data_IF_099535705014
#
_entry.id   IF_099535705014
#
_cell.length_a   1.000
_cell.length_b   1.000
_cell.length_c   1.000
_cell.angle_alpha   90.00
_cell.angle_beta   90.00
_cell.angle_gamma   90.00
#
_symmetry.space_group_name_H-M   'P 1'
#
loop_
_entity.id
_entity.type
_entity.pdbx_description
1 polymer ?
#
# COMPACT_ATOMS: atom_id res chain seq x y z
N UNK A 1 7.26 -24.66 15.34
CA UNK A 1 8.19 -24.48 15.31
C UNK A 1 9.00 -25.08 13.81
N UNK A 2 8.72 -24.64 13.35
CA UNK A 2 10.31 -24.84 12.51
C UNK A 2 11.29 -24.17 12.19
N UNK A 3 12.34 -24.91 12.38
CA UNK A 3 13.63 -23.93 12.97
C UNK A 3 13.69 -23.07 11.11
N UNK A 4 13.29 -21.98 11.22
CA UNK A 4 13.98 -21.32 10.05
C UNK A 4 14.89 -20.75 10.74
N UNK A 5 16.19 -20.98 10.33
CA UNK A 5 17.43 -20.73 10.35
C UNK A 5 17.91 -19.32 10.21
N UNK A 6 17.71 -18.42 10.85
CA UNK A 6 17.71 -16.66 10.72
C UNK A 6 18.93 -16.81 9.69
N UNK A 7 18.80 -16.87 7.91
CA UNK A 7 19.42 -16.28 6.76
C UNK A 7 19.03 -14.66 7.05
N UNK A 8 20.60 -14.14 6.89
CA UNK A 8 20.71 -13.08 6.07
C UNK A 8 20.25 -12.53 4.59
N UNK A 9 19.68 -11.53 4.57
CA UNK A 9 18.74 -11.31 3.23
C UNK A 9 20.10 -11.01 2.46
N UNK A 10 20.02 -12.01 1.42
CA UNK A 10 20.94 -11.46 0.28
C UNK A 10 20.61 -10.25 -0.78
N UNK A 11 21.37 -9.69 -1.55
CA UNK A 11 21.25 -8.65 -2.24
C UNK A 11 20.70 -9.31 -3.35
N UNK A 12 20.91 -10.13 -3.81
CA UNK A 12 19.68 -11.42 -5.27
C UNK A 12 18.77 -11.74 -4.64
N UNK A 13 18.28 -12.22 -3.64
CA UNK A 13 17.00 -12.58 -2.82
C UNK A 13 16.15 -11.18 -3.47
N UNK A 14 16.33 -10.38 -2.15
CA UNK A 14 15.70 -8.45 -2.33
C UNK A 14 15.54 -8.44 -3.77
N UNK A 15 16.54 -8.43 -4.60
CA UNK A 15 16.59 -7.52 -6.23
C UNK A 15 15.46 -8.92 -6.85
N UNK A 16 15.68 -10.03 -7.07
CA UNK A 16 14.42 -10.87 -7.41
C UNK A 16 13.04 -10.62 -6.87
N UNK A 17 12.61 -10.63 -5.47
CA UNK A 17 12.03 -9.98 -5.31
C UNK A 17 11.37 -8.34 -5.81
N UNK A 18 11.51 -7.86 -5.27
CA UNK A 18 11.77 -6.64 -6.09
C UNK A 18 11.16 -6.24 -7.50
N UNK A 19 12.06 -7.29 -7.95
CA UNK A 19 11.80 -6.77 -9.45
C UNK A 19 10.47 -7.14 -9.72
N UNK A 20 10.35 -8.49 -9.02
CA UNK A 20 8.70 -9.02 -9.10
C UNK A 20 7.76 -8.00 -8.98
N UNK A 21 7.58 -6.92 -8.04
CA UNK A 21 6.52 -5.88 -7.56
C UNK A 21 6.99 -4.36 -9.13
N UNK A 22 8.02 -4.44 -9.76
CA UNK A 22 7.87 -3.16 -11.14
C UNK A 22 6.72 -3.64 -11.86
N UNK A 23 5.69 -3.03 -11.82
CA UNK A 23 4.92 -3.06 -12.78
C UNK A 23 4.91 -2.90 -14.50
N UNK A 24 5.89 -2.12 -14.41
CA UNK A 24 6.49 -1.38 -15.90
C UNK A 24 5.20 -0.78 -16.20
N UNK A 25 4.73 -0.08 -15.33
CA UNK A 25 3.60 0.86 -16.44
C UNK A 25 3.60 2.02 -17.37
N UNK A 26 4.94 2.08 -17.14
CA UNK A 26 6.11 3.37 -17.91
C UNK A 26 6.27 3.10 -19.65
N UNK A 27 6.27 1.16 -19.51
CA UNK A 27 6.56 0.61 -20.92
C UNK A 27 8.09 0.59 -20.54
N UNK A 28 9.05 0.41 -19.44
CA UNK A 28 10.09 0.17 -19.44
C UNK A 28 10.85 0.99 -19.59
N UNK A 29 10.78 2.73 -19.22
CA UNK A 29 11.43 3.77 -19.34
C UNK A 29 12.62 3.57 -18.35
N UNK A 30 13.67 3.57 -18.58
CA UNK A 30 15.26 4.22 -17.62
C UNK A 30 14.57 5.74 -16.90
N UNK A 31 13.92 6.85 -17.58
CA UNK A 31 13.25 7.94 -16.95
C UNK A 31 12.50 7.51 -15.85
N UNK A 32 11.94 6.59 -15.86
CA UNK A 32 10.57 6.26 -14.55
C UNK A 32 11.45 6.22 -13.25
N UNK A 33 12.00 5.10 -13.23
CA UNK A 33 12.87 5.01 -12.26
C UNK A 33 14.14 5.56 -11.55
N UNK A 34 14.53 7.00 -12.25
CA UNK A 34 15.29 7.72 -12.42
C UNK A 34 14.47 8.86 -12.08
N UNK A 35 13.24 9.25 -11.99
CA UNK A 35 12.55 10.32 -11.28
C UNK A 35 11.98 9.56 -10.06
N UNK A 36 12.11 8.36 -10.08
CA UNK A 36 11.55 7.55 -8.31
C UNK A 36 12.59 7.95 -7.50
N UNK A 37 13.53 7.18 -8.01
CA UNK A 37 14.93 7.70 -7.00
C UNK A 37 15.05 9.25 -6.70
N UNK A 38 14.94 10.20 -7.65
CA UNK A 38 14.95 11.73 -7.13
C UNK A 38 13.62 11.93 -6.17
N UNK A 39 13.26 11.50 -6.54
CA UNK A 39 11.65 11.90 -5.48
C UNK A 39 12.16 11.29 -4.53
N UNK A 40 12.43 9.83 -4.06
CA UNK A 40 12.75 9.45 -2.73
C UNK A 40 14.00 9.93 -2.04
N UNK A 41 14.87 10.28 -2.82
CA UNK A 41 15.63 10.95 -2.38
C UNK A 41 15.59 12.34 -2.06
N UNK A 42 14.54 12.95 -2.41
CA UNK A 42 14.11 14.31 -1.64
C UNK A 42 13.10 14.18 -0.94
N UNK A 43 12.19 12.76 -0.49
CA UNK A 43 11.66 12.53 1.21
C UNK A 43 12.24 12.12 1.57
N UNK A 44 13.46 11.32 1.88
CA UNK A 44 14.41 11.58 2.54
C UNK A 44 15.08 13.05 3.08
N UNK A 45 15.87 13.51 2.72
CA UNK A 45 15.93 15.13 2.69
C UNK A 45 14.42 15.78 3.55
N UNK A 46 13.38 15.31 3.26
CA UNK A 46 12.65 16.21 3.36
C UNK A 46 12.06 15.86 5.28
N UNK A 47 11.87 14.21 5.64
CA UNK A 47 11.96 13.87 6.74
C UNK A 47 13.62 14.51 7.73
N UNK A 48 14.29 14.09 6.63
CA UNK A 48 15.62 15.05 8.21
C UNK A 48 15.18 16.83 8.41
N UNK A 49 14.65 17.28 7.38
CA UNK A 49 14.56 18.93 7.78
C UNK A 49 13.12 18.59 8.57
N UNK A 50 12.12 17.99 8.47
CA UNK A 50 10.79 18.38 9.44
C UNK A 50 11.51 17.82 11.05
N UNK A 51 12.38 16.68 11.35
CA UNK A 51 12.53 16.32 12.62
C UNK A 51 13.50 17.46 12.90
N UNK A 52 14.63 17.94 12.28
CA UNK A 52 14.84 19.44 13.09
C UNK A 52 14.21 20.18 13.29
N UNK A 53 12.90 20.63 12.57
CA UNK A 53 12.37 21.74 12.69
C UNK A 53 10.97 21.43 13.80
N UNK A 54 10.68 20.05 14.10
CA UNK A 54 9.58 19.52 14.87
C UNK A 54 9.99 18.88 16.15
N UNK A 55 10.52 19.57 17.07
CA UNK A 55 10.83 18.53 18.44
C UNK A 55 10.03 17.59 19.30
N UNK A 56 9.00 17.48 18.48
CA UNK A 56 7.72 16.49 19.07
C UNK A 56 8.07 15.40 18.51
N UNK A 57 8.41 15.34 17.13
CA UNK A 57 7.95 13.93 16.23
C UNK A 57 9.56 12.96 16.60
N UNK A 58 9.97 12.75 17.88
CA UNK A 58 10.48 11.55 18.31
C UNK A 58 10.68 10.39 17.72
N UNK A 59 9.40 10.24 17.73
CA UNK A 59 8.35 8.50 17.54
C UNK A 59 8.20 8.67 16.43
N UNK A 60 9.38 7.39 16.07
CA UNK A 60 8.71 6.87 14.26
C UNK A 60 10.81 7.42 13.61
N UNK A 61 11.52 8.20 13.69
CA UNK A 61 12.52 8.47 13.27
C UNK A 61 13.38 7.29 12.24
N UNK A 62 13.88 6.79 12.89
CA UNK A 62 14.33 5.50 12.41
C UNK A 62 12.64 4.64 11.03
N UNK A 63 11.97 4.40 11.89
CA UNK A 63 11.32 3.95 10.65
C UNK A 63 10.73 4.53 9.76
N UNK A 64 10.98 6.16 9.77
CA UNK A 64 10.37 6.48 8.68
C UNK A 64 11.93 6.77 7.69
N UNK A 65 13.05 6.99 8.74
CA UNK A 65 14.52 6.52 7.42
C UNK A 65 14.31 5.41 6.58
N UNK A 66 14.54 4.22 7.47
CA UNK A 66 14.16 3.08 6.81
C UNK A 66 13.11 2.72 5.49
N UNK A 67 12.12 3.53 6.04
CA UNK A 67 11.05 3.38 4.45
C UNK A 67 11.61 4.04 3.52
N UNK A 68 12.21 5.23 3.87
CA UNK A 68 12.80 6.32 2.65
C UNK A 68 13.73 5.72 2.05
N UNK A 69 15.12 5.25 3.03
CA UNK A 69 15.86 3.93 2.29
C UNK A 69 15.59 3.17 1.35
N UNK A 70 14.48 1.97 2.03
CA UNK A 70 13.72 1.40 0.97
C UNK A 70 13.53 1.38 -0.25
N UNK A 71 12.75 2.43 -0.04
CA UNK A 71 12.00 2.87 -1.70
C UNK A 71 13.42 3.76 -2.98
N UNK A 72 14.11 4.07 -2.18
CA UNK A 72 16.03 4.38 -2.85
C UNK A 72 16.20 2.96 -3.52
N UNK A 73 16.69 2.18 -2.70
CA UNK A 73 16.43 1.01 -2.71
C UNK A 73 15.85 0.13 -3.55
N UNK A 74 14.89 0.12 -3.81
CA UNK A 74 13.32 -0.06 -5.21
C UNK A 74 13.97 0.54 -6.23
N UNK A 75 14.11 1.62 -6.34
CA UNK A 75 14.27 2.47 -7.56
C UNK A 75 15.63 2.45 -8.12
N UNK A 76 16.91 2.40 -7.10
CA UNK A 76 17.69 1.83 -7.66
C UNK A 76 18.14 0.41 -8.23
N UNK A 77 16.96 -0.57 -7.78
CA UNK A 77 17.35 -2.02 -8.10
C UNK A 77 16.22 -2.22 -9.59
N UNK A 78 15.58 -0.92 -9.61
CA UNK A 78 14.78 -1.51 -10.88
C UNK A 78 15.47 -0.03 -12.19
N UNK A 79 16.15 0.21 -11.75
CA UNK A 79 17.18 1.07 -12.43
C UNK A 79 18.54 0.86 -13.18
N UNK A 80 19.08 -0.11 -12.12
CA UNK A 80 19.97 -1.04 -12.45
C UNK A 80 19.66 -1.79 -13.43
N UNK A 81 18.62 -2.88 -13.05
CA UNK A 81 18.33 -3.87 -13.81
C UNK A 81 17.49 -3.50 -15.56
N UNK A 82 17.06 -2.28 -15.55
CA UNK A 82 16.42 -1.60 -16.78
C UNK A 82 17.74 -1.47 -17.94
N UNK A 83 18.84 -1.18 -17.11
CA UNK A 83 20.40 -0.90 -17.76
C UNK A 83 21.10 -2.06 -18.24
N UNK A 84 20.51 -3.62 -17.25
CA UNK A 84 21.37 -4.84 -17.97
C UNK A 84 22.67 -4.68 -16.60
N UNK A 85 22.31 -4.62 -15.22
CA UNK A 85 23.58 -4.35 -13.88
C UNK A 85 22.60 -4.93 -13.22
N UNK A 86 23.30 -6.23 -12.00
CA UNK A 86 22.48 -6.41 -11.47
C UNK A 86 23.17 -5.91 -9.99
N UNK A 87 22.19 -5.41 -9.18
CA UNK A 87 22.23 -4.85 -7.91
C UNK A 87 23.32 -5.73 -7.27
N UNK A 88 23.20 -6.62 -6.88
CA UNK A 88 24.66 -7.96 -6.24
C UNK A 88 25.81 -7.62 -7.61
N UNK A 89 25.86 -7.24 -8.82
CA UNK A 89 27.27 -6.91 -9.36
C UNK A 89 27.79 -5.15 -8.92
N UNK A 90 26.71 -4.66 -8.53
CA UNK A 90 27.07 -3.21 -7.88
C UNK A 90 27.31 -3.52 -6.45
N UNK A 91 26.99 -3.80 -6.20
CA UNK A 91 27.36 -4.08 -4.23
C UNK A 91 28.92 -4.93 -4.33
N UNK A 92 28.76 -5.85 -5.11
CA UNK A 92 29.71 -6.55 -5.17
C UNK A 92 31.51 -5.51 -5.28
N UNK A 93 31.20 -4.25 -6.45
CA UNK A 93 31.86 -3.73 -6.79
C UNK A 93 32.20 -2.03 -5.89
N UNK A 94 31.53 -2.11 -4.90
CA UNK A 94 30.89 -0.73 -4.34
C UNK A 94 32.28 -0.31 -3.85
N UNK A 95 33.45 -0.96 -3.39
CA UNK A 95 34.92 -0.63 -3.08
C UNK A 95 35.74 -0.58 -4.21
N UNK A 96 35.51 -1.11 -5.26
CA UNK A 96 36.59 -1.46 -6.38
C UNK A 96 36.78 -0.28 -7.49
N UNK A 97 38.18 0.28 -7.83
CA UNK A 97 37.84 0.99 -8.83
C UNK A 97 37.44 0.25 -10.12
N UNK A 98 37.27 1.06 -10.97
CA UNK A 98 36.52 0.89 -12.71
C UNK A 98 37.55 -0.13 -13.37
N UNK A 99 38.86 -0.03 -12.77
CA UNK A 99 40.23 -0.50 -13.56
C UNK A 99 40.07 -2.39 -13.19
N UNK A 100 39.55 -2.59 -12.27
CA UNK A 100 39.56 -3.92 -11.81
C UNK A 100 37.66 -4.64 -11.54
N UNK A 101 37.02 -3.89 -12.30
CA UNK A 101 35.61 -4.17 -12.18
C UNK A 101 35.52 -5.78 -12.42
N UNK A 102 34.72 -5.97 -11.30
CA UNK A 102 34.22 -7.52 -11.71
C UNK A 102 33.15 -8.15 -12.02
N UNK A 103 32.59 -8.63 -13.76
CA UNK A 103 31.51 -9.07 -13.84
C UNK A 103 30.78 -10.54 -13.03
N UNK A 104 29.40 -10.62 -13.27
CA UNK A 104 28.56 -11.15 -12.31
C UNK A 104 28.73 -10.74 -10.87
N UNK A 105 27.39 -10.94 -10.30
CA UNK A 105 27.23 -10.20 -9.00
C UNK A 105 27.38 -11.92 -7.53
N UNK A 106 27.67 -11.25 -6.68
CA UNK A 106 27.63 -12.66 -5.63
C UNK A 106 26.59 -12.59 -5.15
N UNK A 107 26.37 -14.34 -5.61
CA UNK A 107 25.09 -14.25 -4.87
C UNK A 107 24.79 -14.81 -3.17
N UNK A 108 26.18 -14.86 -2.42
CA UNK A 108 26.21 -14.95 -0.95
C UNK A 108 26.22 -13.65 -0.55
N UNK A 109 26.39 -12.60 -1.02
CA UNK A 109 26.86 -10.94 -0.16
C UNK A 109 24.88 -10.64 0.32
N UNK A 110 25.23 -10.72 1.31
CA UNK A 110 24.03 -9.96 1.91
C UNK A 110 24.09 -8.51 2.32
N UNK A 111 23.05 -7.95 2.62
CA UNK A 111 22.93 -6.56 2.93
C UNK A 111 23.42 -6.64 4.50
N UNK A 112 24.11 -7.34 5.24
CA UNK A 112 24.77 -7.14 6.53
C UNK A 112 26.04 -6.93 6.55
N UNK A 113 26.15 -7.50 5.51
CA UNK A 113 27.64 -7.24 5.03
C UNK A 113 28.50 -5.92 4.31
N UNK A 114 27.19 -5.40 3.97
CA UNK A 114 27.68 -3.85 3.33
C UNK A 114 27.82 -2.88 4.27
N UNK A 115 27.69 -2.98 5.72
CA UNK A 115 27.62 -2.26 6.96
C UNK A 115 28.31 -2.65 8.19
N UNK A 116 28.76 -1.53 8.93
CA UNK A 116 29.52 -2.34 9.86
C UNK A 116 29.05 -3.08 11.07
N UNK A 117 29.39 -4.43 11.42
CA UNK A 117 28.48 -5.41 12.03
C UNK A 117 27.72 -4.91 13.48
N UNK A 118 28.26 -3.85 14.27
CA UNK A 118 27.97 -3.09 15.38
C UNK A 118 27.82 -1.40 14.77
N UNK A 119 26.16 -0.82 15.00
CA UNK A 119 26.30 0.62 14.61
C UNK A 119 25.25 0.80 15.92
N UNK A 120 25.11 2.19 16.10
CA UNK A 120 25.03 3.15 17.27
C UNK A 120 23.53 3.60 16.65
N UNK A 121 22.57 2.87 17.27
CA UNK A 121 20.88 3.42 16.68
C UNK A 121 20.93 4.88 17.12
N UNK A 122 20.49 5.73 16.63
CA UNK A 122 19.92 7.50 16.12
C UNK A 122 18.38 7.34 16.52
N UNK A 123 18.22 8.41 17.45
CA UNK A 123 16.94 8.50 17.49
C UNK A 123 16.75 9.87 16.68
N UNK A 124 17.97 10.72 16.83
CA UNK A 124 17.23 12.27 15.67
C UNK A 124 18.51 12.26 14.50
N UNK A 125 18.53 12.93 13.52
CA UNK A 125 19.06 13.13 12.25
C UNK A 125 20.56 13.99 13.19
N UNK A 126 22.24 13.23 12.57
CA UNK A 126 22.83 13.50 13.22
C UNK A 126 23.94 14.96 11.71
N UNK A 127 24.62 15.77 12.55
CA UNK A 127 25.47 16.67 11.33
C UNK A 127 26.22 15.54 9.76
N UNK A 128 26.23 14.20 10.29
CA UNK A 128 27.17 13.80 9.41
C UNK A 128 26.00 12.70 8.60
N UNK A 129 24.85 12.28 9.00
CA UNK A 129 23.65 12.05 8.52
C UNK A 129 23.65 13.00 7.45
N UNK A 130 23.17 14.49 7.75
CA UNK A 130 22.95 15.72 6.87
C UNK A 130 23.80 15.93 5.58
N UNK A 131 25.18 15.58 5.83
CA UNK A 131 25.86 15.92 4.67
C UNK A 131 26.02 14.61 3.62
N UNK A 132 25.97 13.80 4.34
CA UNK A 132 25.57 12.38 3.10
C UNK A 132 24.60 12.55 2.57
N UNK A 133 23.18 13.20 3.20
CA UNK A 133 22.23 13.42 2.42
C UNK A 133 22.38 14.47 1.30
N UNK A 134 23.06 15.40 1.43
CA UNK A 134 22.86 16.10 0.82
C UNK A 134 24.35 15.74 -0.48
N UNK A 135 25.19 14.95 0.06
CA UNK A 135 25.99 14.13 -0.95
C UNK A 135 25.15 13.15 -1.84
N UNK A 136 23.99 12.45 -1.62
CA UNK A 136 23.25 11.22 -1.73
C UNK A 136 22.53 12.11 -3.39
N UNK A 137 21.69 13.27 -2.56
CA UNK A 137 20.92 14.43 -3.46
C UNK A 137 21.80 14.57 -5.06
N UNK A 138 23.29 15.13 -4.75
CA UNK A 138 24.31 15.57 -5.62
C UNK A 138 24.59 14.05 -6.72
N UNK A 139 24.47 13.24 -6.02
CA UNK A 139 24.98 11.87 -6.92
C UNK A 139 24.05 11.95 -7.70
N UNK A 140 22.39 11.32 -7.44
CA UNK A 140 21.53 11.49 -8.27
C UNK A 140 20.89 12.27 -8.96
N UNK A 141 21.30 13.59 -8.71
CA UNK A 141 21.18 14.96 -9.49
C UNK A 141 21.94 14.80 -10.67
N UNK A 142 23.56 14.06 -10.52
CA UNK A 142 24.40 14.09 -11.69
C UNK A 142 23.82 12.96 -12.70
N UNK A 143 23.02 11.59 -12.13
CA UNK A 143 22.93 10.88 -12.65
C UNK A 143 22.14 11.35 -13.74
N UNK A 144 20.92 12.05 -13.62
CA UNK A 144 19.92 12.38 -14.20
C UNK A 144 20.49 13.50 -15.12
N UNK A 145 21.74 14.35 -14.64
CA UNK A 145 22.57 15.48 -15.84
C UNK A 145 22.76 15.23 -16.58
N UNK A 146 23.77 13.71 -16.63
CA UNK A 146 24.25 13.00 -17.51
C UNK A 146 23.65 12.48 -18.60
N UNK A 147 22.46 11.72 -17.82
CA UNK A 147 21.33 11.12 -18.89
C UNK A 147 21.28 11.90 -19.36
N UNK A 148 20.76 13.54 -19.46
CA UNK A 148 20.10 14.38 -19.94
C UNK A 148 21.00 14.56 -21.38
N UNK A 149 22.18 14.73 -20.99
CA UNK A 149 23.16 14.98 -21.61
C UNK A 149 23.74 14.30 -22.77
N UNK A 150 22.70 12.90 -22.41
CA UNK A 150 23.38 11.49 -23.21
C UNK A 150 24.57 10.90 -22.91
N UNK A 151 25.23 11.00 -21.60
CA UNK A 151 26.87 10.76 -21.74
C UNK A 151 26.37 9.16 -21.11
N UNK A 152 25.60 8.86 -20.96
CA UNK A 152 25.23 7.48 -20.30
C UNK A 152 24.47 6.75 -21.42
N UNK A 153 24.16 6.99 -22.45
CA UNK A 153 24.07 6.25 -23.88
C UNK A 153 25.10 5.18 -24.02
N UNK A 154 24.45 4.39 -24.39
CA UNK A 154 25.65 3.05 -24.81
C UNK A 154 26.40 2.87 -23.86
N UNK A 155 26.55 3.09 -22.83
CA UNK A 155 27.91 3.27 -22.23
C UNK A 155 27.49 2.96 -20.51
N UNK A 156 27.39 1.80 -20.68
CA UNK A 156 27.47 0.72 -19.18
C UNK A 156 28.36 0.98 -17.84
N UNK A 157 29.80 1.15 -18.44
CA UNK A 157 30.44 1.11 -17.42
C UNK A 157 30.20 3.50 -16.93
N UNK A 158 30.51 3.51 -17.59
CA UNK A 158 29.49 5.18 -17.04
C UNK A 158 28.53 5.10 -16.80
N UNK A 159 27.24 4.59 -16.62
CA UNK A 159 25.98 4.34 -16.21
C UNK A 159 26.43 3.52 -14.60
N UNK A 160 27.02 2.11 -14.65
CA UNK A 160 27.63 1.64 -13.75
C UNK A 160 28.30 2.13 -12.26
N UNK A 161 28.84 3.34 -13.01
CA UNK A 161 29.91 4.18 -12.34
C UNK A 161 29.62 5.53 -11.60
N UNK A 162 27.83 6.29 -12.18
CA UNK A 162 27.01 6.68 -11.31
C UNK A 162 26.54 5.95 -10.35
N UNK A 163 25.82 4.46 -10.67
CA UNK A 163 24.86 3.84 -9.45
C UNK A 163 26.24 3.29 -8.32
N UNK A 164 27.31 3.29 -8.56
CA UNK A 164 28.15 2.57 -7.24
C UNK A 164 28.41 3.83 -6.90
N UNK A 165 28.36 4.96 -7.26
CA UNK A 165 28.34 6.18 -6.39
C UNK A 165 27.35 6.89 -5.56
N UNK A 166 26.04 6.50 -6.46
CA UNK A 166 25.12 6.63 -5.28
C UNK A 166 24.61 5.83 -4.49
N UNK A 167 25.12 4.20 -4.58
CA UNK A 167 25.42 3.05 -3.89
C UNK A 167 26.01 3.45 -2.65
N UNK A 168 27.23 3.70 -2.97
CA UNK A 168 28.18 3.94 -1.74
C UNK A 168 27.49 4.78 -0.47
N UNK A 169 26.72 6.27 -1.34
CA UNK A 169 26.18 7.37 -0.66
C UNK A 169 25.12 6.79 0.10
N UNK A 170 24.40 5.70 -0.15
CA UNK A 170 22.96 4.81 0.22
C UNK A 170 24.07 4.69 1.31
N UNK A 171 24.64 3.25 0.93
CA UNK A 171 25.07 2.65 2.66
C UNK A 171 25.78 3.29 3.27
N UNK A 172 26.46 4.57 3.54
CA UNK A 172 26.98 5.77 4.52
C UNK A 172 25.44 6.46 5.30
N UNK A 173 24.41 6.89 3.88
CA UNK A 173 23.48 7.51 4.94
C UNK A 173 22.98 6.52 5.90
N UNK A 174 22.48 5.51 5.40
CA UNK A 174 21.56 4.62 6.26
C UNK A 174 22.77 4.10 7.31
N UNK A 175 24.19 4.39 7.27
CA UNK A 175 25.07 4.06 8.67
C UNK A 175 25.28 5.30 9.47
N UNK A 176 25.44 6.30 9.18
CA UNK A 176 25.33 7.64 9.42
C UNK A 176 23.66 7.63 10.15
N UNK A 177 22.58 7.29 9.57
CA UNK A 177 21.53 7.67 10.59
C UNK A 177 21.28 6.34 11.21
N UNK A 178 22.17 5.24 11.86
CA UNK A 178 21.89 4.07 12.63
C UNK A 178 20.81 3.13 12.28
N UNK A 179 20.51 2.87 11.08
CA UNK A 179 19.87 2.16 10.03
C UNK A 179 20.41 1.49 9.00
N UNK A 180 20.15 -0.26 9.17
CA UNK A 180 20.56 -1.42 8.37
C UNK A 180 19.68 -0.95 7.41
N UNK A 181 20.47 -1.07 6.16
CA UNK A 181 19.83 -1.58 4.86
C UNK A 181 19.29 -2.62 4.70
N UNK A 182 19.52 -4.02 5.76
CA UNK A 182 18.52 -5.15 5.60
C UNK A 182 17.41 -4.74 6.02
N UNK A 183 17.06 -3.85 7.39
CA UNK A 183 15.89 -3.66 7.28
C UNK A 183 14.68 -2.67 6.89
N UNK A 184 15.40 -1.55 6.01
CA UNK A 184 14.99 -1.14 5.16
C UNK A 184 14.56 -1.90 4.07
N UNK A 185 15.47 -2.89 3.34
CA UNK A 185 15.46 -3.47 2.40
C UNK A 185 13.78 -4.47 2.49
N UNK A 186 14.09 -5.22 3.95
CA UNK A 186 13.21 -6.27 4.47
C UNK A 186 10.87 -5.19 4.42
N UNK A 187 11.46 -3.98 4.70
CA UNK A 187 10.47 -2.91 5.10
C UNK A 187 10.14 -2.80 3.70
N UNK A 188 10.67 -2.75 2.65
CA UNK A 188 10.66 -2.21 1.75
C UNK A 188 9.86 -3.72 0.22
N UNK A 189 10.37 -4.69 0.84
CA UNK A 189 9.60 -6.37 0.36
C UNK A 189 8.40 -6.49 1.19
N UNK A 190 8.01 -6.73 2.12
CA UNK A 190 6.52 -6.33 3.28
C UNK A 190 6.12 -5.16 2.21
N UNK A 191 6.41 -3.98 2.19
CA UNK A 191 5.28 -2.93 1.66
C UNK A 191 5.01 -3.30 -0.17
N UNK A 192 5.86 -3.50 -0.89
CA UNK A 192 5.51 -3.90 -2.22
C UNK A 192 4.66 -5.03 -2.23
N UNK A 193 5.09 -6.19 -1.63
CA UNK A 193 4.19 -7.26 -1.81
C UNK A 193 2.89 -6.90 -1.15
N UNK A 194 2.64 -6.39 -0.02
CA UNK A 194 1.27 -6.00 0.38
C UNK A 194 0.39 -5.30 -0.51
N UNK A 195 1.38 -4.65 -1.73
CA UNK A 195 0.65 -3.94 -2.82
C UNK A 195 0.76 -4.44 -4.03
N UNK A 196 1.48 -5.37 -4.45
CA UNK A 196 1.80 -6.12 -5.57
C UNK A 196 2.36 -7.45 -5.68
N UNK A 197 1.77 -8.41 -4.76
CA UNK A 197 2.48 -9.73 -4.44
C UNK A 197 2.23 -10.73 -5.69
N UNK A 198 3.54 -11.27 -5.65
CA UNK A 198 3.61 -12.47 -6.68
C UNK A 198 2.47 -13.33 -6.53
N UNK A 199 1.47 -13.76 -5.57
CA UNK A 199 0.57 -14.58 -5.44
C UNK A 199 -0.84 -14.03 -4.48
N UNK A 200 -1.77 -14.21 -4.64
CA UNK A 200 -2.81 -13.26 -4.34
C UNK A 200 -3.57 -14.16 -3.17
N UNK A 201 -2.98 -14.33 -1.65
CA UNK A 201 -3.41 -15.40 -0.66
C UNK A 201 -5.12 -14.19 -0.25
N UNK A 202 -5.93 -14.98 -0.25
CA UNK A 202 -6.62 -14.44 0.75
C UNK A 202 -7.33 -14.68 1.84
N UNK A 203 -7.53 -13.75 2.75
CA UNK A 203 -7.29 -14.13 4.22
C UNK A 203 -8.35 -14.79 4.91
N UNK A 204 -7.97 -15.79 5.36
CA UNK A 204 -9.76 -16.61 6.55
C UNK A 204 -9.89 -15.48 6.76
N UNK A 205 -11.93 -15.87 6.67
CA UNK A 205 -12.68 -15.11 7.36
C UNK A 205 -12.26 -14.75 9.11
N UNK A 206 -12.43 -13.46 9.05
CA UNK A 206 -12.51 -13.23 10.67
C UNK A 206 -13.40 -13.68 11.56
N UNK A 207 -14.49 -14.10 10.98
CA UNK A 207 -15.27 -15.05 11.78
C UNK A 207 -15.14 -16.25 11.79
N UNK A 208 -14.20 -17.06 11.62
CA UNK A 208 -14.34 -18.13 11.09
C UNK A 208 -14.65 -19.07 12.52
N UNK A 209 -13.94 -19.05 13.49
CA UNK A 209 -14.30 -19.44 15.04
C UNK A 209 -15.16 -19.12 15.54
N UNK A 210 -16.28 -18.19 15.19
CA UNK A 210 -17.48 -17.21 15.78
C UNK A 210 -18.38 -18.66 15.83
N UNK A 211 -19.49 -18.54 17.01
CA UNK A 211 -20.92 -19.09 17.02
C UNK A 211 -21.37 -19.22 15.60
N UNK A 212 -22.32 -20.07 14.73
CA UNK A 212 -23.00 -20.03 13.89
C UNK A 212 -23.62 -18.59 13.47
N UNK A 213 -24.60 -18.50 14.39
CA UNK A 213 -25.64 -17.00 14.50
C UNK A 213 -24.66 -15.79 14.57
N UNK A 214 -23.31 -15.63 14.62
CA UNK A 214 -22.87 -14.62 14.08
C UNK A 214 -21.90 -14.26 13.23
N UNK A 215 -21.83 -15.51 12.22
CA UNK A 215 -20.84 -15.17 11.10
C UNK A 215 -22.25 -14.55 10.18
N UNK A 216 -21.27 -13.70 9.24
CA UNK A 216 -21.76 -13.07 8.03
C UNK A 216 -22.06 -14.14 7.14
N UNK A 217 -23.15 -14.44 6.62
CA UNK A 217 -23.68 -15.22 5.58
C UNK A 217 -22.31 -15.52 4.51
N UNK A 218 -21.64 -16.64 3.68
CA UNK A 218 -20.97 -16.52 3.34
C UNK A 218 -21.44 -15.91 1.65
N UNK A 219 -22.28 -16.29 1.33
CA UNK A 219 -23.15 -16.15 0.09
C UNK A 219 -24.68 -15.05 0.91
N UNK A 220 -24.95 -13.83 0.22
CA UNK A 220 -25.80 -13.41 0.63
C UNK A 220 -26.46 -12.15 -0.47
N UNK A 221 -27.57 -12.09 -0.62
CA UNK A 221 -28.51 -11.18 -1.70
C UNK A 221 -29.20 -10.36 -1.23
N UNK A 222 -28.96 -8.81 -2.03
CA UNK A 222 -29.91 -7.76 -0.82
C UNK A 222 -30.28 -7.06 -2.70
N UNK A 223 -31.28 -6.55 -2.45
CA UNK A 223 -32.25 -5.47 -3.06
C UNK A 223 -32.13 -4.10 -2.81
N UNK A 224 -30.86 -3.30 -3.83
CA UNK A 224 -31.28 -2.22 -3.51
C UNK A 224 -32.31 -0.68 -4.29
N UNK A 225 -32.91 -0.38 -3.64
CA UNK A 225 -33.91 0.63 -4.77
C UNK A 225 -34.07 2.32 -4.17
N UNK A 226 -34.34 2.99 -5.05
CA UNK A 226 -35.02 4.25 -4.76
C UNK A 226 -36.15 4.10 -4.93
N UNK A 227 -36.75 5.30 -4.12
CA UNK A 227 -38.45 5.54 -4.43
C UNK A 227 -38.25 6.71 -3.66
N UNK A 228 -39.68 7.48 -3.88
CA UNK A 228 -40.07 9.05 -3.79
C UNK A 228 -41.09 8.66 -2.96
N UNK A 229 -41.07 9.62 -1.92
CA UNK A 229 -41.90 9.68 -0.85
C UNK A 229 -42.27 11.11 -0.03
N UNK A 230 -42.98 11.38 -0.26
CA UNK A 230 -43.78 12.98 0.06
C UNK A 230 -42.82 13.98 -1.11
N UNK A 231 -42.02 13.96 -2.12
CA UNK A 231 -41.26 14.09 -2.84
C UNK A 231 -39.83 14.36 -2.22
N UNK A 232 -40.04 13.69 -1.42
CA UNK A 232 -37.83 13.27 -1.24
C UNK A 232 -37.57 11.87 -2.12
N UNK A 233 -36.74 11.58 -2.12
CA UNK A 233 -35.84 10.57 -2.88
C UNK A 233 -35.04 9.84 -1.86
N UNK A 234 -35.79 8.04 -1.53
CA UNK A 234 -34.80 7.42 -0.59
C UNK A 234 -34.59 6.41 -0.97
N UNK A 235 -32.92 5.84 -0.64
CA UNK A 235 -32.87 4.33 -0.75
C UNK A 235 -33.54 3.78 0.34
N UNK A 236 -33.83 2.14 -0.16
CA UNK A 236 -34.33 1.05 0.85
C UNK A 236 -33.30 0.09 0.12
N UNK A 237 -33.16 -0.88 1.32
CA UNK A 237 -32.52 -2.62 1.05
C UNK A 237 -33.08 -3.09 1.79
N UNK A 238 -33.24 -3.90 0.81
CA UNK A 238 -34.08 -5.60 0.79
C UNK A 238 -33.20 -7.14 1.07
N UNK A 239 -33.48 -7.86 1.89
CA UNK A 239 -32.81 -9.17 2.41
C UNK A 239 -33.95 -9.72 2.52
N UNK A 240 -33.89 -11.32 1.78
CA UNK A 240 -34.80 -11.99 1.45
C UNK A 240 -36.03 -11.74 1.75
N UNK A 241 -36.45 -10.57 1.30
CA UNK A 241 -38.18 -10.03 1.22
C UNK A 241 -38.31 -8.89 2.79
N UNK A 242 -37.32 -8.68 3.22
CA UNK A 242 -37.33 -8.14 4.44
C UNK A 242 -36.63 -6.78 4.25
N UNK A 243 -37.19 -5.47 4.82
CA UNK A 243 -36.65 -4.83 4.88
C UNK A 243 -35.69 -4.42 6.10
N UNK A 244 -33.94 -3.89 5.43
CA UNK A 244 -32.77 -3.66 6.41
C UNK A 244 -32.62 -2.50 7.11
N UNK A 245 -31.87 -2.30 7.85
CA UNK A 245 -31.52 -0.78 7.81
C UNK A 245 -32.46 0.83 8.05
N UNK A 246 -31.92 1.88 8.24
CA UNK A 246 -33.09 2.89 7.81
C UNK A 246 -33.03 3.29 6.27
N UNK A 247 -34.13 4.24 5.80
CA UNK A 247 -34.16 4.59 4.74
C UNK A 247 -33.21 5.93 4.66
N UNK A 248 -32.48 5.79 3.30
CA UNK A 248 -31.29 6.71 3.76
C UNK A 248 -31.78 8.27 2.16
N UNK A 249 -31.42 9.03 2.96
CA UNK A 249 -31.18 10.51 1.79
C UNK A 249 -29.64 10.99 1.82
N UNK A 250 -28.92 11.34 1.12
CA UNK A 250 -27.81 12.26 0.52
C UNK A 250 -27.48 12.78 1.74
N UNK A 251 -27.89 13.02 2.70
CA UNK A 251 -27.89 14.13 3.81
C UNK A 251 -27.21 15.45 3.64
N UNK A 252 -27.19 15.63 2.27
CA UNK A 252 -26.22 16.76 2.03
C UNK A 252 -27.15 18.05 1.64
N UNK A 253 -26.34 19.62 1.64
CA UNK A 253 -27.35 20.49 0.43
C UNK A 253 -27.33 20.39 -0.97
N UNK A 254 -26.31 19.71 -1.15
CA UNK A 254 -26.09 19.27 -2.76
C UNK A 254 -26.65 17.95 -2.95
N UNK A 255 -27.43 17.13 -3.51
CA UNK A 255 -27.39 15.81 -4.18
C UNK A 255 -26.23 15.29 -4.92
N UNK A 256 -25.78 13.71 -4.06
CA UNK A 256 -24.31 13.76 -4.99
C UNK A 256 -24.36 11.72 -4.60
N UNK A 257 -26.24 11.30 -5.09
CA UNK A 257 -26.18 10.14 -4.50
C UNK A 257 -25.50 9.43 -3.65
N UNK A 258 -24.82 10.30 -2.30
CA UNK A 258 -24.54 9.11 -1.25
C UNK A 258 -25.30 8.38 -0.63
N UNK A 259 -26.43 8.30 -0.64
CA UNK A 259 -27.48 7.63 -0.30
C UNK A 259 -27.66 6.45 -0.88
N UNK A 260 -26.65 5.96 -1.63
CA UNK A 260 -26.71 4.70 -2.13
C UNK A 260 -25.03 3.42 -1.98
N UNK A 261 -24.74 4.45 -0.84
CA UNK A 261 -22.79 4.49 -0.17
C UNK A 261 -23.08 2.61 0.72
N UNK A 262 -24.47 2.38 1.05
CA UNK A 262 -24.21 0.93 1.72
C UNK A 262 -23.54 -0.41 0.84
N UNK A 263 -23.52 0.01 -0.47
CA UNK A 263 -23.03 -0.99 -1.18
C UNK A 263 -21.26 -0.87 -0.96
N UNK A 264 -20.74 0.24 -0.43
CA UNK A 264 -19.30 -0.07 -0.14
C UNK A 264 -19.56 -1.03 0.94
N UNK A 265 -20.39 -0.61 2.34
CA UNK A 265 -19.90 -1.99 3.49
C UNK A 265 -20.22 -3.20 3.44
N UNK A 266 -20.95 -3.49 1.84
CA UNK A 266 -21.71 -4.58 1.73
C UNK A 266 -20.36 -5.36 0.35
N UNK A 267 -19.56 -4.31 0.08
CA UNK A 267 -18.32 -4.91 -0.88
C UNK A 267 -17.04 -5.04 0.65
N UNK A 268 -17.12 -4.44 1.42
CA UNK A 268 -16.16 -4.65 2.67
C UNK A 268 -16.72 -6.32 2.83
N UNK A 269 -17.91 -6.83 3.46
CA UNK A 269 -18.32 -7.90 3.59
C UNK A 269 -17.56 -8.56 2.57
N UNK A 270 -17.95 -8.76 1.58
CA UNK A 270 -17.83 -9.50 0.05
C UNK A 270 -16.44 -10.00 0.24
N UNK A 271 -15.49 -8.90 0.38
CA UNK A 271 -13.82 -8.93 -0.36
C UNK A 271 -12.95 -9.26 1.07
N UNK A 272 -13.60 -8.52 1.93
CA UNK A 272 -12.61 -8.27 3.05
C UNK A 272 -12.70 -9.08 3.83
N UNK A 273 -14.21 -9.97 4.30
CA UNK A 273 -14.88 -10.66 4.86
C UNK A 273 -15.15 -9.74 6.78
N UNK A 274 -14.88 -8.32 6.39
CA UNK A 274 -15.35 -6.88 7.18
C UNK A 274 -16.49 -6.76 7.09
N UNK A 275 -16.86 -5.72 8.26
CA UNK A 275 -17.94 -4.74 7.88
C UNK A 275 -18.64 -4.72 9.19
N UNK A 276 -18.43 -4.28 10.14
CA UNK A 276 -19.01 -3.78 11.56
C UNK A 276 -20.05 -3.09 11.45
N UNK A 277 -20.50 -2.60 10.39
CA UNK A 277 -21.83 -1.80 10.10
C UNK A 277 -22.84 -2.44 9.70
N UNK A 278 -22.79 -3.85 8.91
CA UNK A 278 -23.49 -4.93 8.10
C UNK A 278 -23.30 -5.92 8.99
N UNK A 279 -23.06 -6.05 9.90
CA UNK A 279 -23.00 -7.07 11.39
C UNK A 279 -24.15 -6.34 12.38
N UNK A 280 -23.73 -5.07 12.48
CA UNK A 280 -24.60 -4.59 13.52
C UNK A 280 -26.15 -4.59 12.24
N UNK A 281 -26.28 -4.44 11.51
CA UNK A 281 -27.24 -4.32 10.62
C UNK A 281 -28.41 -5.72 10.63
N UNK A 282 -27.42 -6.77 10.07
CA UNK A 282 -27.73 -8.14 9.95
C UNK A 282 -28.10 -8.80 11.34
N UNK A 283 -28.04 -7.79 12.31
CA UNK A 283 -27.76 -8.37 13.85
C UNK A 283 -26.72 -9.41 14.19
N UNK A 284 -25.69 -9.92 14.15
CA UNK A 284 -24.55 -10.79 13.40
C UNK A 284 -23.07 -10.20 14.18
N UNK A 285 -23.09 -9.69 15.39
CA UNK A 285 -22.41 -8.68 16.01
C UNK A 285 -21.74 -10.24 16.91
N UNK A 286 -20.22 -10.49 17.31
CA UNK A 286 -19.80 -11.49 18.13
C UNK A 286 -20.15 -11.42 19.63
N UNK A 287 -21.56 -11.67 20.05
CA UNK A 287 -21.23 -11.05 21.44
C UNK A 287 -20.70 -12.22 22.45
N UNK A 288 -20.77 -13.38 22.06
CA UNK A 288 -20.05 -14.12 22.67
C UNK A 288 -18.79 -14.04 23.25
N UNK A 289 -17.73 -13.60 22.51
CA UNK A 289 -16.55 -12.64 23.04
C UNK A 289 -17.13 -11.20 23.53
N UNK A 290 -17.10 -10.93 24.31
CA UNK A 290 -17.60 -9.42 24.84
C UNK A 290 -16.54 -8.33 24.65
N UNK A 291 -15.46 -8.84 24.74
CA UNK A 291 -14.37 -8.09 24.10
C UNK A 291 -13.58 -7.50 22.57
N UNK A 292 -14.41 -9.01 22.19
CA UNK A 292 -14.58 -8.64 20.61
C UNK A 292 -15.66 -7.95 19.60
N UNK A 293 -16.88 -8.45 20.63
CA UNK A 293 -17.96 -7.30 20.76
C UNK A 293 -17.89 -5.96 20.30
N UNK A 294 -17.23 -5.51 21.70
CA UNK A 294 -17.09 -3.98 21.96
C UNK A 294 -15.49 -3.32 21.33
N UNK A 295 -14.68 -4.07 20.75
CA UNK A 295 -13.62 -3.58 20.14
C UNK A 295 -13.66 -3.74 18.54
N UNK A 296 -14.40 -4.63 17.83
CA UNK A 296 -14.46 -4.68 16.45
C UNK A 296 -15.78 -4.83 15.54
N UNK A 297 -16.75 -5.25 16.61
CA UNK A 297 -18.00 -4.99 16.28
C UNK A 297 -18.74 -3.61 17.11
N UNK A 298 -18.19 -2.76 17.46
CA UNK A 298 -18.97 -1.85 18.96
C UNK A 298 -19.16 -0.35 17.75
N UNK A 299 -19.61 0.26 18.39
CA UNK A 299 -19.73 1.95 18.08
C UNK A 299 -18.77 2.62 17.37
N UNK A 300 -17.52 1.97 18.19
CA UNK A 300 -15.79 2.67 17.62
C UNK A 300 -15.86 2.09 16.07
N UNK A 301 -15.96 1.32 16.09
CA UNK A 301 -15.91 0.20 14.62
C UNK A 301 -16.86 0.82 13.41
N UNK A 302 -18.07 0.71 13.68
CA UNK A 302 -18.96 0.91 13.13
C UNK A 302 -18.47 2.32 12.51
N UNK A 303 -18.19 3.33 13.28
CA UNK A 303 -17.93 5.03 12.59
C UNK A 303 -16.39 4.94 12.51
N UNK A 304 -15.69 3.68 12.79
CA UNK A 304 -14.38 4.06 11.79
C UNK A 304 -14.71 3.48 10.22
N UNK A 305 -15.36 2.58 10.03
CA UNK A 305 -15.70 1.86 8.92
C UNK A 305 -16.82 3.26 7.88
N UNK A 306 -17.30 3.51 8.51
CA UNK A 306 -18.46 4.65 7.83
C UNK A 306 -17.81 5.87 7.29
N UNK A 307 -16.19 6.41 8.69
CA UNK A 307 -15.50 7.40 8.56
C UNK A 307 -14.84 7.20 7.00
N UNK A 308 -14.09 5.50 7.01
CA UNK A 308 -13.18 5.39 5.43
C UNK A 308 -14.44 5.38 4.35
N UNK A 309 -15.27 4.76 4.24
CA UNK A 309 -16.57 5.39 3.48
C UNK A 309 -16.63 6.59 3.09
N UNK A 310 -17.16 7.30 3.78
CA UNK A 310 -17.67 8.75 3.64
C UNK A 310 -16.06 9.24 2.72
N UNK A 311 -14.74 9.04 3.53
CA UNK A 311 -13.43 10.07 2.93
C UNK A 311 -13.13 9.06 1.74
N UNK A 312 -12.86 8.15 1.31
CA UNK A 312 -12.79 7.73 -0.24
C UNK A 312 -13.69 8.33 -0.38
N UNK A 313 -15.52 8.63 -0.49
CA UNK A 313 -16.01 9.15 -1.42
C UNK A 313 -15.92 10.39 -2.06
N UNK A 314 -15.28 11.07 -0.85
CA UNK A 314 -14.93 12.49 -0.82
C UNK A 314 -13.46 12.38 -2.56
N UNK A 315 -12.66 11.43 -2.39
CA UNK A 315 -11.46 11.68 -3.36
C UNK A 315 -12.30 10.69 -4.09
N UNK A 316 -13.41 9.81 -4.56
CA UNK A 316 -13.74 9.46 -5.52
C UNK A 316 -14.23 10.12 -6.60
N UNK A 317 -15.27 11.44 -6.04
CA UNK A 317 -16.03 11.83 -6.69
C UNK A 317 -14.86 12.95 -7.53
N UNK A 318 -13.60 13.23 -7.01
CA UNK A 318 -12.60 13.81 -7.78
C UNK A 318 -11.99 13.42 -9.16
N UNK A 319 -12.33 11.52 -8.94
CA UNK A 319 -11.31 10.58 -9.73
C UNK A 319 -12.42 9.80 -10.70
N UNK A 320 -13.68 10.66 -10.85
CA UNK A 320 -15.40 9.90 -11.21
C UNK A 320 -15.41 8.43 -11.03
N UNK A 321 -15.38 8.55 -9.79
CA UNK A 321 -16.02 7.46 -8.70
C UNK A 321 -14.90 6.33 -9.08
N UNK A 322 -14.30 6.50 -9.58
CA UNK A 322 -13.37 5.04 -10.14
C UNK A 322 -13.00 4.52 -11.61
N UNK A 323 -13.84 5.47 -12.23
CA UNK A 323 -14.27 4.68 -13.79
C UNK A 323 -13.13 4.67 -14.68
N UNK A 324 -13.45 3.19 -15.05
CA UNK A 324 -12.46 2.84 -15.71
C UNK A 324 -11.52 1.92 -15.39
N UNK A 325 -10.91 2.35 -13.86
CA UNK A 325 -9.48 2.04 -13.22
C UNK A 325 -9.61 0.50 -13.27
N UNK A 326 -8.90 0.08 -13.42
CA UNK A 326 -8.00 -1.35 -12.62
C UNK A 326 -7.38 -1.93 -11.32
N UNK A 327 -7.28 -3.15 -11.07
CA UNK A 327 -6.45 -3.22 -9.68
C UNK A 327 -4.80 -2.98 -10.12
N UNK A 328 -4.28 -2.15 -9.50
CA UNK A 328 -2.67 -1.42 -9.31
C UNK A 328 -3.34 0.32 -9.73
N UNK A 329 -4.45 0.62 -10.12
CA UNK A 329 -4.64 2.13 -10.73
C UNK A 329 -4.87 2.85 -9.35
N UNK A 330 -5.26 2.51 -8.44
CA UNK A 330 -5.83 3.11 -7.25
C UNK A 330 -4.37 3.94 -6.73
N UNK A 331 -4.60 5.49 -6.28
CA UNK A 331 -3.64 5.54 -5.62
C UNK A 331 -2.79 5.28 -4.42
N UNK A 332 -1.39 4.79 -4.31
CA UNK A 332 -0.97 3.96 -3.32
C UNK A 332 -1.28 4.99 -2.64
N UNK A 333 -1.13 6.20 -2.19
CA UNK A 333 -1.42 6.62 -0.70
C UNK A 333 -2.72 6.55 0.13
N UNK A 334 -4.16 7.01 -1.03
CA UNK A 334 -4.70 6.61 -0.17
C UNK A 334 -5.55 5.10 -0.12
N UNK A 335 -4.27 4.27 -0.19
CA UNK A 335 -4.49 2.87 0.50
C UNK A 335 -3.94 2.63 1.69
N UNK A 336 -2.70 3.84 1.75
CA UNK A 336 -1.68 3.95 2.86
C UNK A 336 -3.05 4.35 4.13
N UNK A 337 -3.31 5.65 3.64
CA UNK A 337 -4.41 6.72 4.73
C UNK A 337 -5.23 5.41 5.53
N UNK A 338 -6.05 4.56 4.51
CA UNK A 338 -7.40 3.61 4.93
C UNK A 338 -6.57 2.70 5.90
N UNK A 339 -5.40 2.23 5.71
CA UNK A 339 -4.72 1.37 6.77
C UNK A 339 -4.28 2.23 7.92
N UNK A 340 -4.44 3.61 7.38
CA UNK A 340 -4.28 4.19 8.58
C UNK A 340 -5.27 4.49 9.58
N UNK A 341 -6.59 4.72 8.82
CA UNK A 341 -7.48 4.85 10.08
C UNK A 341 -8.14 3.56 10.43
N UNK A 342 -8.13 2.10 10.00
CA UNK A 342 -8.22 1.26 10.45
C UNK A 342 -7.67 0.26 11.07
N UNK A 343 -6.47 1.31 11.20
CA UNK A 343 -5.69 0.70 12.47
C UNK A 343 -6.04 0.11 14.04
N UNK A 344 -5.76 -0.97 14.21
CA UNK A 344 -6.24 -1.33 15.41
C UNK A 344 -7.52 -1.99 15.20
N UNK A 345 -7.83 -2.17 14.43
CA UNK A 345 -9.10 -3.36 13.95
C UNK A 345 -8.49 -4.39 13.08
N UNK A 346 -9.25 -5.45 13.26
CA UNK A 346 -8.92 -6.67 12.05
C UNK A 346 -8.92 -6.42 11.18
N UNK A 347 -9.25 -5.26 9.92
CA UNK A 347 -9.31 -5.15 8.82
C UNK A 347 -7.82 -4.16 8.58
N UNK A 348 -6.87 -4.12 9.30
CA UNK A 348 -5.54 -3.43 9.49
C UNK A 348 -5.13 -4.42 9.05
N UNK A 349 -4.95 -6.20 9.16
CA UNK A 349 -4.70 -7.29 8.63
C UNK A 349 -4.76 -7.73 7.12
N UNK A 350 -5.75 -7.00 6.45
CA UNK A 350 -6.20 -7.24 5.51
C UNK A 350 -5.06 -6.30 4.42
N UNK A 351 -4.39 -7.06 3.37
CA UNK A 351 -3.41 -6.43 2.54
C UNK A 351 -4.15 -5.18 1.78
N UNK A 352 -3.15 -4.02 1.28
CA UNK A 352 -3.83 -3.01 0.35
C UNK A 352 -4.32 -3.24 -0.97
N UNK A 353 -3.71 -4.56 -1.47
CA UNK A 353 -4.41 -5.07 -3.12
C UNK A 353 -6.00 -5.28 -2.63
N UNK A 354 -6.08 -5.88 -1.50
CA UNK A 354 -7.55 -6.77 -0.91
C UNK A 354 -8.23 -5.62 -0.97
N UNK A 355 -7.78 -4.51 -0.09
CA UNK A 355 -8.67 -3.08 -0.25
C UNK A 355 -9.15 -2.80 -1.10
N UNK A 356 -8.12 -2.37 -2.01
CA UNK A 356 -7.98 -1.93 -3.42
C UNK A 356 -9.53 -2.61 -4.56
N UNK A 357 -9.47 -4.04 -4.23
CA UNK A 357 -10.69 -5.06 -4.88
C UNK A 357 -11.83 -4.55 -4.29
N UNK A 358 -11.82 -4.19 -2.91
CA UNK A 358 -13.00 -4.27 -2.05
C UNK A 358 -13.84 -2.49 -2.70
N UNK A 359 -12.83 -1.78 -2.39
CA UNK A 359 -13.61 -0.30 -3.19
C UNK A 359 -13.58 -0.71 -4.88
N UNK A 360 -12.94 -0.74 -5.89
CA UNK A 360 -13.10 -1.29 -7.21
C UNK A 360 -14.66 -2.15 -7.64
N UNK A 361 -14.77 -3.25 -6.94
CA UNK A 361 -15.94 -3.38 -6.61
C UNK A 361 -17.21 -2.90 -6.37
N UNK A 362 -16.95 -1.97 -4.89
CA UNK A 362 -18.10 -1.26 -4.03
C UNK A 362 -18.31 0.03 -5.26
N UNK A 363 -17.26 0.33 -5.83
CA UNK A 363 -17.64 1.41 -6.72
C UNK A 363 -18.10 1.04 -7.79
N UNK A 364 -17.84 0.09 -8.60
CA UNK A 364 -18.39 -0.28 -9.74
C UNK A 364 -20.21 -0.43 -9.86
N UNK A 365 -20.45 -1.23 -8.06
CA UNK A 365 -22.10 -1.23 -8.13
C UNK A 365 -22.90 -0.26 -7.83
N UNK A 366 -22.23 1.06 -6.86
CA UNK A 366 -22.48 2.23 -6.54
C UNK A 366 -22.88 3.05 -7.85
N UNK A 367 -21.91 2.92 -8.97
CA UNK A 367 -21.62 3.56 -10.48
C UNK A 367 -22.91 2.92 -11.04
N UNK A 368 -23.36 1.72 -11.07
CA UNK A 368 -24.44 1.08 -11.27
C UNK A 368 -25.98 1.48 -10.75
N UNK A 369 -25.89 1.69 -9.04
CA UNK A 369 -27.38 2.22 -8.43
C UNK A 369 -27.11 3.56 -9.09
N UNK A 370 -26.36 4.15 -9.34
CA UNK A 370 -26.33 6.15 -9.77
C UNK A 370 -27.26 6.07 -11.01
N UNK A 371 -26.91 5.08 -12.05
CA UNK A 371 -27.26 4.98 -13.42
C UNK A 371 -28.59 3.96 -12.88
N UNK A 372 -28.85 3.14 -12.62
CA UNK A 372 -30.43 2.68 -12.31
C UNK A 372 -31.23 2.90 -11.63
N UNK A 373 -30.47 3.41 -10.31
CA UNK A 373 -31.33 3.88 -9.26
C UNK A 373 -32.01 3.09 -8.48
N UNK A 374 -31.62 1.14 -8.96
CA UNK A 374 -32.36 -0.27 -8.46
C UNK A 374 -31.00 -0.93 -9.00
N UNK A 375 -31.06 -2.17 -8.32
CA UNK A 375 -30.10 -3.22 -8.21
C UNK A 375 -30.13 -4.12 -6.97
N UNK A 376 -29.77 -5.83 -7.99
CA UNK A 376 -29.74 -6.52 -7.06
C UNK A 376 -28.15 -6.99 -6.49
N UNK A 377 -27.85 -6.82 -5.44
CA UNK A 377 -26.48 -6.85 -5.10
C UNK A 377 -26.35 -8.43 -4.50
N UNK A 378 -25.34 -9.09 -5.49
CA UNK A 378 -24.90 -10.55 -4.63
C UNK A 378 -23.10 -10.19 -4.58
N UNK A 379 -23.26 -10.66 -2.66
CA UNK A 379 -21.81 -10.98 -1.82
C UNK A 379 -21.57 -12.43 -2.12
N UNK A 380 -20.05 -12.50 -2.13
CA UNK A 380 -20.09 -13.78 -2.38
C UNK A 380 -18.31 -14.30 -1.78
N UNK A 381 -18.74 -14.52 -0.08
CA UNK A 381 -17.32 -14.46 0.48
C UNK A 381 -16.24 -15.71 0.32
N UNK A 382 -16.80 -16.29 -0.75
CA UNK A 382 -15.73 -17.72 -1.07
C UNK A 382 -14.98 -17.34 -1.84
N UNK A 383 -15.58 -16.69 -3.19
CA UNK A 383 -14.62 -15.90 -4.09
C UNK A 383 -14.11 -14.37 -4.21
N UNK A 384 -14.74 -13.83 -2.55
CA UNK A 384 -13.94 -12.43 -2.54
C UNK A 384 -15.13 -11.76 -3.49
N UNK A 385 -16.23 -11.44 -4.05
CA UNK A 385 -16.89 -10.86 -4.71
C UNK A 385 -17.89 -10.39 -4.59
N UNK A 386 -18.63 -9.21 -4.82
CA UNK A 386 -19.47 -7.87 -5.06
C UNK A 386 -19.70 -8.22 -6.91
N UNK A 387 -21.10 -8.43 -6.99
CA UNK A 387 -21.80 -8.31 -8.32
C UNK A 387 -22.94 -7.85 -8.01
N UNK A 388 -23.89 -7.14 -9.00
CA UNK A 388 -24.95 -6.23 -9.49
C UNK A 388 -25.26 -6.25 -10.66
N UNK A 389 -26.47 -6.29 -9.96
CA UNK A 389 -27.56 -7.09 -11.85
C UNK A 389 -28.69 -6.07 -11.52
N UNK A 390 -29.34 -5.87 -12.83
CA UNK A 390 -30.70 -5.22 -13.41
C UNK A 390 -31.70 -6.18 -11.76
N UNK A 391 -32.60 -5.28 -10.78
CA UNK A 391 -33.94 -5.70 -10.28
C UNK A 391 -34.73 -5.56 -11.13
N UNK A 392 -35.32 -7.16 -10.73
CA UNK A 392 -36.29 -7.64 -12.02
C UNK A 392 -38.05 -6.55 -11.59
#
# INVERSE_FOLDING_TARGET
>A
MTDDDFAPLTIADYAARALGTDQRSDGGSITFPMLGLFGETGSLLSEVKKKQRDKASYLGYADTVAEELGDVLWYMTVLASRVGIGLDELCANVETSFGNWRQGGDAALSFAALQPAIMDRKTEPSPAFETTLLRLAGEVGMLVSDQQAGHLSDNRAAFAGRLVAILRTIIHAATDAGVTLEAAAIKNLAKTADRWPSERIYPQPFDESALPDEKLPRILTLDVYERNVRGQSYVYQRCNGINIGDRLTDNALVADDYRFHDVFHLAHVAVLGWSPVIRALLRLKRKEDPKLDEAEDGARAILIEEGVTTWIFGQAARLDYFEGMKPGDLPFDLLKHIRQFVAGYEAADCPLWLWEEAILEGYAAFRFLRAHRRGRVHIDMIHHRLRIEALP
#
